data_IF_860095643510
#
_entry.id   IF_860095643510
#
_cell.length_a   1.000
_cell.length_b   1.000
_cell.length_c   1.000
_cell.angle_alpha   90.00
_cell.angle_beta   90.00
_cell.angle_gamma   90.00
#
_symmetry.space_group_name_H-M   'P 1'
#
loop_
_entity.id
_entity.type
_entity.pdbx_description
1 polymer ?
#
# COMPACT_ATOMS: atom_id res chain seq x y z
N UNK A 1 11.61 16.59 11.84
CA UNK A 1 11.13 15.19 11.12
C UNK A 1 10.52 14.22 11.81
N UNK A 2 9.17 13.93 12.11
CA UNK A 2 8.51 13.02 12.89
C UNK A 2 9.28 11.76 12.37
N UNK A 3 9.38 10.83 13.67
CA UNK A 3 10.27 9.63 13.80
C UNK A 3 9.45 8.39 13.08
N UNK A 4 8.52 9.07 12.68
CA UNK A 4 7.23 7.79 11.78
C UNK A 4 7.45 7.99 9.93
N UNK A 5 8.17 9.52 9.87
CA UNK A 5 8.50 9.49 8.21
C UNK A 5 9.22 9.57 7.91
N UNK A 6 10.56 8.89 8.67
CA UNK A 6 11.74 8.79 8.93
C UNK A 6 11.90 6.95 8.12
N UNK A 7 11.23 6.47 9.21
CA UNK A 7 11.32 4.98 9.45
C UNK A 7 10.39 4.36 7.76
N UNK A 8 9.05 4.76 7.71
CA UNK A 8 8.71 4.33 6.63
C UNK A 8 9.85 4.95 5.07
N UNK A 9 10.59 5.97 4.92
CA UNK A 9 11.19 6.23 4.03
C UNK A 9 12.45 5.45 3.83
N UNK A 10 12.65 4.60 5.21
CA UNK A 10 14.05 4.06 5.09
C UNK A 10 13.46 2.80 4.99
N UNK A 11 12.42 1.96 5.16
CA UNK A 11 11.97 0.50 5.43
C UNK A 11 10.93 0.47 3.32
N UNK A 12 10.24 1.22 3.21
CA UNK A 12 8.45 0.97 2.49
C UNK A 12 8.79 1.89 1.34
N UNK A 13 9.69 3.24 0.84
CA UNK A 13 9.66 3.90 -0.18
C UNK A 13 11.25 4.12 -0.53
N UNK A 14 11.21 4.03 -1.90
CA UNK A 14 12.77 4.34 -2.48
C UNK A 14 12.50 5.32 -3.10
N UNK A 15 13.30 6.69 -2.98
CA UNK A 15 13.34 7.66 -3.80
C UNK A 15 13.98 7.60 -4.58
N UNK A 16 14.24 7.97 -6.12
CA UNK A 16 15.18 8.39 -6.65
C UNK A 16 15.66 9.50 -6.95
N UNK A 17 17.05 9.50 -7.39
CA UNK A 17 18.24 10.19 -7.19
C UNK A 17 16.91 11.70 -7.98
N UNK A 18 15.96 12.24 -8.61
CA UNK A 18 15.47 13.02 -9.27
C UNK A 18 13.82 13.59 -8.25
N UNK A 19 13.64 12.59 -7.05
CA UNK A 19 13.20 13.25 -6.02
C UNK A 19 11.41 12.59 -6.32
N UNK A 20 11.81 11.58 -7.40
CA UNK A 20 10.39 10.48 -7.55
C UNK A 20 10.19 9.26 -6.74
N UNK A 21 9.18 8.81 -6.37
CA UNK A 21 9.19 7.48 -5.68
C UNK A 21 9.03 6.75 -6.62
N UNK A 22 9.59 5.15 -6.48
CA UNK A 22 10.08 4.62 -7.62
C UNK A 22 9.23 3.10 -7.05
N UNK A 23 8.37 3.21 -8.27
CA UNK A 23 7.18 1.97 -8.36
C UNK A 23 7.75 0.16 -7.28
N UNK A 24 7.24 0.58 -6.25
CA UNK A 24 7.41 -1.28 -5.86
C UNK A 24 7.19 -2.34 -6.56
N UNK A 25 7.73 -3.16 -6.44
CA UNK A 25 8.07 -4.48 -7.37
C UNK A 25 6.23 -5.23 -7.43
N UNK A 26 6.18 -5.27 -6.13
CA UNK A 26 4.46 -6.49 -6.28
C UNK A 26 3.74 -5.64 -6.97
N UNK A 27 3.67 -4.14 -7.78
CA UNK A 27 3.05 -3.32 -8.45
C UNK A 27 2.92 -3.86 -9.78
N UNK A 28 4.06 -4.56 -10.43
CA UNK A 28 4.72 -4.72 -11.72
C UNK A 28 4.67 -5.85 -11.70
N UNK A 29 4.44 -6.76 -10.90
CA UNK A 29 4.37 -8.55 -10.72
C UNK A 29 2.76 -8.95 -10.98
N UNK A 30 2.90 -9.61 -12.12
CA UNK A 30 1.09 -10.45 -12.27
C UNK A 30 0.96 -11.05 -11.46
N UNK A 31 -0.19 -11.24 -10.09
CA UNK A 31 -0.32 -12.05 -8.65
C UNK A 31 -1.45 -11.52 -8.47
N UNK A 32 -2.42 -12.54 -7.29
CA UNK A 32 -3.68 -12.32 -7.00
C UNK A 32 -3.52 -11.43 -6.27
N UNK A 33 -4.87 -10.44 -6.54
CA UNK A 33 -5.27 -9.55 -5.85
C UNK A 33 -5.09 -8.94 -4.11
N UNK A 34 -5.66 -10.51 -3.85
CA UNK A 34 -5.42 -10.62 -2.04
C UNK A 34 -3.90 -10.67 -2.05
N UNK A 35 -2.96 -10.95 -2.16
CA UNK A 35 -1.28 -11.04 -2.32
C UNK A 35 -1.11 -9.24 -2.59
N UNK A 36 -1.78 -8.82 -3.18
CA UNK A 36 -1.18 -7.30 -4.22
C UNK A 36 -1.81 -6.13 -2.30
N UNK A 37 -2.97 -6.96 -1.98
CA UNK A 37 -3.46 -6.04 -0.93
C UNK A 37 -2.48 -6.27 0.20
N UNK A 38 -2.14 -7.56 0.55
CA UNK A 38 -1.68 -7.69 2.20
C UNK A 38 -0.67 -6.86 1.80
N UNK A 39 0.45 -7.13 0.89
CA UNK A 39 1.75 -6.48 1.18
C UNK A 39 1.40 -4.58 0.38
N UNK A 40 0.56 -4.73 -0.31
CA UNK A 40 0.26 -2.89 -0.13
C UNK A 40 -0.03 -2.16 1.16
N UNK A 41 -0.82 -2.94 2.39
CA UNK A 41 -1.55 -2.93 3.63
C UNK A 41 -0.36 -2.83 4.62
N UNK A 42 0.70 -3.94 3.88
CA UNK A 42 1.82 -3.79 4.74
C UNK A 42 2.60 -2.25 4.70
N UNK A 43 2.58 -1.97 3.61
CA UNK A 43 3.86 -1.25 3.00
C UNK A 43 3.29 0.65 3.58
N UNK A 44 1.81 0.58 3.81
CA UNK A 44 1.16 1.78 4.03
C UNK A 44 0.13 2.10 5.18
N UNK A 45 0.85 0.94 6.16
CA UNK A 45 0.71 0.58 7.91
C UNK A 45 -0.76 0.73 7.81
N UNK A 46 -1.61 0.16 7.11
CA UNK A 46 -2.87 -0.48 6.86
C UNK A 46 -2.90 -1.43 7.42
N UNK A 47 -2.82 -1.97 8.72
CA UNK A 47 -2.80 -3.09 9.42
C UNK A 47 -3.09 -3.01 11.07
N UNK A 48 -3.40 -4.33 11.67
CA UNK A 48 -3.81 -4.20 13.01
C UNK A 48 -2.65 -4.54 13.99
N UNK A 49 -1.62 -4.23 13.46
CA UNK A 49 0.19 -4.61 14.64
C UNK A 49 -0.38 -3.86 16.04
N UNK A 50 0.62 -3.84 16.95
CA UNK A 50 0.32 -3.09 17.88
C UNK A 50 1.19 -1.46 17.87
N UNK A 51 1.85 -1.56 16.61
CA UNK A 51 2.95 -0.61 16.09
C UNK A 51 1.85 0.90 15.63
N UNK A 52 0.45 0.32 15.28
CA UNK A 52 -0.04 0.97 15.01
C UNK A 52 -1.69 1.15 15.57
N UNK A 53 -2.13 -0.13 15.82
CA UNK A 53 -3.22 -0.03 16.83
C UNK A 53 -3.03 0.87 18.34
N UNK A 54 -2.16 0.32 19.30
CA UNK A 54 -2.05 1.13 20.23
C UNK A 54 -1.34 2.42 20.21
N UNK A 55 -0.67 2.73 19.11
CA UNK A 55 -0.48 4.22 18.72
C UNK A 55 -1.79 4.66 18.90
N UNK A 56 -3.00 4.45 17.77
CA UNK A 56 -4.37 4.95 17.79
C UNK A 56 -4.93 5.12 18.96
N UNK A 57 -4.62 4.14 20.17
CA UNK A 57 -4.94 4.04 21.46
C UNK A 57 -3.85 4.80 22.75
N UNK A 58 -3.36 5.42 22.27
CA UNK A 58 -1.98 6.34 22.96
C UNK A 58 -1.26 5.75 23.75
N UNK A 59 -0.83 4.27 23.33
CA UNK A 59 -0.27 3.42 24.21
C UNK A 59 1.28 4.03 24.16
N UNK A 60 2.27 4.03 25.14
CA UNK A 60 3.82 4.46 25.03
C UNK A 60 4.07 3.21 23.61
N UNK A 61 5.37 3.51 23.02
CA UNK A 61 5.63 2.76 21.89
C UNK A 61 6.20 1.26 22.85
N UNK A 62 7.18 1.76 23.57
CA UNK A 62 7.45 0.79 24.09
C UNK A 62 6.81 -0.74 24.79
N UNK A 63 5.45 -0.52 24.78
CA UNK A 63 4.37 -1.21 25.73
C UNK A 63 3.27 -1.69 24.92
N UNK A 64 3.56 -1.38 23.37
CA UNK A 64 3.20 -2.22 22.14
C UNK A 64 3.58 -3.29 21.68
N UNK A 65 3.25 -4.07 22.85
CA UNK A 65 4.04 -5.48 23.00
C UNK A 65 3.01 -6.40 22.23
N UNK A 66 3.49 -7.36 21.15
CA UNK A 66 2.89 -8.45 20.36
C UNK A 66 1.55 -9.12 20.98
N UNK A 67 0.63 -9.23 20.68
CA UNK A 67 -0.26 -9.98 21.88
C UNK A 67 -0.08 -11.64 20.88
N UNK A 68 0.60 -12.09 20.27
CA UNK A 68 1.12 -13.37 20.20
C UNK A 68 2.27 -13.91 20.41
N UNK A 69 3.11 -13.14 20.49
CA UNK A 69 4.42 -14.13 21.28
C UNK A 69 4.54 -13.33 22.75
N UNK A 70 4.10 -12.12 22.80
CA UNK A 70 4.06 -11.40 24.16
C UNK A 70 5.34 -10.90 25.03
N UNK A 71 6.78 -11.11 23.64
CA UNK A 71 7.52 -11.20 24.42
C UNK A 71 8.33 -9.91 23.71
N UNK A 72 8.49 -8.93 22.76
CA UNK A 72 8.76 -8.41 22.44
C UNK A 72 7.73 -7.01 21.74
N UNK A 73 8.03 -5.43 21.08
CA UNK A 73 7.43 -4.65 20.38
C UNK A 73 6.71 -5.42 19.22
N UNK A 74 5.73 -5.37 18.75
CA UNK A 74 4.78 -5.26 17.79
C UNK A 74 4.92 -4.60 16.21
N UNK A 75 6.13 -4.81 15.98
CA UNK A 75 6.27 -3.61 14.92
C UNK A 75 6.33 -4.59 13.42
N UNK A 76 6.34 -4.10 12.49
CA UNK A 76 6.42 -4.76 11.11
C UNK A 76 7.70 -5.63 11.17
N UNK A 77 8.94 -5.03 11.66
CA UNK A 77 9.93 -6.36 11.46
C UNK A 77 9.74 -7.44 12.54
N UNK A 78 9.32 -6.98 13.60
CA UNK A 78 8.58 -8.18 14.92
C UNK A 78 7.80 -9.04 13.77
N UNK A 79 7.04 -8.55 12.98
CA UNK A 79 5.92 -9.49 12.58
C UNK A 79 6.31 -10.08 11.14
N UNK A 80 7.10 -9.61 10.33
CA UNK A 80 7.81 -10.28 9.37
C UNK A 80 8.84 -11.41 9.90
N UNK A 81 10.24 -10.62 10.35
CA UNK A 81 11.25 -11.36 10.46
C UNK A 81 11.33 -12.16 11.79
N UNK A 82 10.86 -11.62 12.37
CA UNK A 82 11.16 -12.00 13.98
C UNK A 82 10.43 -12.47 15.34
N UNK A 83 9.01 -12.51 15.34
CA UNK A 83 7.87 -13.07 15.88
C UNK A 83 7.87 -14.92 16.10
N UNK A 84 8.47 -15.20 17.22
CA UNK A 84 8.98 -17.19 17.06
C UNK A 84 7.56 -17.81 16.73
N UNK A 85 6.49 -16.97 16.87
CA UNK A 85 4.69 -18.09 16.72
C UNK A 85 5.00 -17.97 15.25
N UNK A 86 5.75 -17.74 14.09
CA UNK A 86 5.58 -17.46 13.07
C UNK A 86 7.16 -18.21 12.16
N UNK A 87 7.87 -19.04 13.35
CA UNK A 87 8.93 -19.83 12.96
C UNK A 87 8.80 -20.97 11.82
N UNK A 88 7.59 -21.86 12.25
CA UNK A 88 7.35 -22.85 11.90
C UNK A 88 6.94 -22.73 9.79
N UNK A 89 5.92 -21.29 10.13
CA UNK A 89 5.63 -20.92 8.79
C UNK A 89 6.73 -20.18 7.95
N UNK A 90 7.87 -19.17 8.87
CA UNK A 90 9.14 -19.00 7.76
C UNK A 90 9.60 -19.82 7.35
N UNK A 91 10.07 -21.40 8.42
CA UNK A 91 10.45 -22.35 7.34
C UNK A 91 9.87 -22.80 6.49
N UNK A 92 8.73 -22.68 5.79
CA UNK A 92 8.37 -23.33 4.42
C UNK A 92 8.50 -22.36 3.69
N UNK A 93 9.03 -20.86 3.68
CA UNK A 93 9.50 -19.81 2.83
C UNK A 93 11.23 -19.60 2.92
N UNK A 94 11.80 -20.41 2.95
CA UNK A 94 13.34 -20.54 3.22
C UNK A 94 14.24 -19.79 2.25
N UNK A 95 13.97 -19.42 1.00
CA UNK A 95 13.92 -18.59 -0.23
C UNK A 95 14.13 -17.21 0.09
N UNK A 96 13.33 -16.76 1.23
CA UNK A 96 12.64 -15.67 1.39
C UNK A 96 13.34 -14.89 2.20
N UNK A 97 13.62 -16.51 3.63
CA UNK A 97 14.23 -16.49 4.77
C UNK A 97 15.90 -16.09 4.90
N UNK A 98 16.50 -16.78 4.02
CA UNK A 98 17.51 -17.33 4.11
C UNK A 98 18.95 -16.58 4.20
N UNK A 99 19.60 -16.38 5.17
CA UNK A 99 20.59 -15.13 6.16
C UNK A 99 20.22 -14.55 6.48
N UNK A 100 18.93 -14.55 7.20
CA UNK A 100 18.14 -13.67 8.34
C UNK A 100 17.72 -12.34 7.75
N UNK A 101 17.00 -12.08 6.89
CA UNK A 101 16.68 -10.99 6.34
C UNK A 101 16.19 -9.82 7.01
N UNK A 102 16.49 -8.40 7.25
CA UNK A 102 15.79 -7.87 7.54
C UNK A 102 14.17 -7.52 6.52
N UNK A 103 13.29 -6.24 7.11
CA UNK A 103 11.87 -6.22 6.37
C UNK A 103 12.25 -5.52 4.85
N UNK A 104 13.53 -4.72 5.20
CA UNK A 104 13.71 -3.99 3.71
C UNK A 104 14.17 -5.13 2.90
N UNK A 105 14.98 -6.09 2.75
CA UNK A 105 15.40 -7.16 2.12
C UNK A 105 13.92 -8.22 1.18
N UNK A 106 13.20 -8.41 2.48
CA UNK A 106 12.14 -8.95 2.10
C UNK A 106 10.97 -8.15 1.42
N UNK A 107 10.85 -7.34 1.56
CA UNK A 107 10.32 -6.11 0.90
C UNK A 107 10.23 -6.19 -0.80
N UNK A 108 12.02 -5.88 -1.01
CA UNK A 108 12.37 -5.83 -2.20
C UNK A 108 12.55 -7.35 -3.08
N UNK A 109 11.97 -8.15 -2.43
CA UNK A 109 12.35 -9.99 -2.84
C UNK A 109 12.08 -9.85 -4.36
N UNK A 110 12.31 -10.63 -5.14
CA UNK A 110 12.41 -10.91 -6.26
C UNK A 110 11.09 -11.62 -6.58
N UNK A 111 10.32 -12.53 -5.58
CA UNK A 111 9.71 -13.39 -5.68
C UNK A 111 8.51 -12.92 -4.91
N UNK A 112 7.92 -11.51 -4.83
CA UNK A 112 6.88 -11.30 -4.53
C UNK A 112 5.36 -11.96 -4.42
N UNK A 113 5.39 -12.56 -5.04
CA UNK A 113 4.16 -13.81 -4.92
C UNK A 113 4.48 -14.83 -3.95
N UNK A 114 5.59 -15.05 -4.10
CA UNK A 114 5.93 -15.86 -2.47
C UNK A 114 6.06 -15.05 -1.50
N UNK A 115 6.49 -13.77 -1.50
CA UNK A 115 6.27 -13.04 -0.05
C UNK A 115 5.02 -12.54 0.19
N UNK A 116 4.03 -12.51 -0.67
CA UNK A 116 2.90 -12.16 -0.70
C UNK A 116 1.66 -13.35 -0.31
N UNK A 117 2.20 -14.67 -0.36
CA UNK A 117 1.86 -15.73 0.03
C UNK A 117 1.87 -15.61 1.60
N UNK A 118 3.02 -15.87 1.55
CA UNK A 118 3.81 -15.38 3.54
C UNK A 118 3.09 -14.66 3.80
N UNK A 119 2.59 -13.41 3.69
CA UNK A 119 1.99 -12.71 4.42
C UNK A 119 0.47 -12.79 4.39
N UNK A 120 -0.05 -13.59 3.88
CA UNK A 120 -1.04 -14.17 3.59
C UNK A 120 -0.97 -14.81 5.01
N UNK A 121 -0.38 -15.98 4.86
CA UNK A 121 0.25 -17.39 5.66
C UNK A 121 -0.08 -16.68 7.42
N UNK A 122 0.95 -15.66 7.49
CA UNK A 122 1.32 -15.32 8.74
C UNK A 122 -0.03 -14.43 9.74
N UNK A 123 -0.49 -13.78 8.47
CA UNK A 123 -2.11 -13.06 8.89
C UNK A 123 -3.31 -14.07 9.54
N UNK A 124 -3.33 -15.08 8.45
CA UNK A 124 -4.61 -15.67 8.39
C UNK A 124 -4.12 -16.79 9.72
N UNK A 125 -2.97 -16.96 10.14
CA UNK A 125 -2.35 -17.91 11.40
C UNK A 125 -2.65 -16.80 12.88
N UNK A 126 -2.17 -15.29 12.76
CA UNK A 126 -2.37 -14.33 13.56
C UNK A 126 -3.55 -14.34 13.77
N UNK A 127 -4.61 -14.39 12.99
CA UNK A 127 -5.91 -13.79 13.33
C UNK A 127 -6.52 -15.41 13.92
N UNK A 128 -6.39 -16.45 13.68
CA UNK A 128 -6.78 -17.74 14.09
C UNK A 128 -6.39 -17.91 15.63
N UNK A 129 -4.76 -17.04 15.96
CA UNK A 129 -4.57 -16.91 16.97
C UNK A 129 -5.18 -16.15 18.26
N UNK A 130 -5.84 -15.29 17.45
CA UNK A 130 -6.44 -14.19 18.27
C UNK A 130 -7.92 -14.23 18.14
N UNK A 131 -8.33 -15.00 18.10
CA UNK A 131 -9.78 -15.27 17.72
C UNK A 131 -10.31 -15.38 19.51
N UNK A 132 -11.14 -15.01 19.78
CA UNK A 132 -11.94 -15.33 20.88
C UNK A 132 -12.46 -16.57 21.05
N UNK A 133 -12.29 -17.55 21.88
CA UNK A 133 -13.15 -18.45 22.27
C UNK A 133 -14.40 -18.35 22.09
N UNK A 134 -15.36 -18.26 21.00
CA UNK A 134 -16.63 -18.11 20.96
C UNK A 134 -17.19 -19.29 19.66
N UNK A 135 -17.46 -20.30 20.55
CA UNK A 135 -18.54 -21.25 19.96
C UNK A 135 -19.27 -20.80 19.23
N UNK A 136 -19.22 -21.36 17.83
CA UNK A 136 -20.14 -21.49 16.83
C UNK A 136 -21.09 -20.25 16.48
N UNK A 137 -20.75 -19.20 15.61
CA UNK A 137 -22.14 -19.10 15.29
C UNK A 137 -21.77 -18.91 13.37
N UNK A 138 -22.42 -19.46 12.54
CA UNK A 138 -22.38 -19.41 11.60
C UNK A 138 -22.77 -18.79 10.70
N UNK A 139 -22.06 -17.48 10.13
CA UNK A 139 -22.93 -17.02 9.01
C UNK A 139 -22.24 -15.61 8.57
N UNK A 140 -21.88 -16.06 7.31
CA UNK A 140 -21.78 -14.82 6.27
C UNK A 140 -20.22 -14.43 5.92
N UNK A 141 -19.49 -14.77 4.98
CA UNK A 141 -19.13 -13.42 4.08
C UNK A 141 -18.82 -12.13 3.92
N UNK A 142 -17.62 -11.84 3.54
CA UNK A 142 -16.90 -10.82 2.86
C UNK A 142 -17.64 -9.42 3.89
N UNK A 143 -16.50 -9.23 4.59
CA UNK A 143 -15.86 -7.66 5.14
C UNK A 143 -14.62 -8.31 5.89
N UNK A 144 -13.90 -7.25 5.57
CA UNK A 144 -13.55 -6.08 5.92
C UNK A 144 -12.53 -5.61 5.28
N UNK A 145 -12.48 -4.64 4.50
CA UNK A 145 -11.84 -3.06 4.37
C UNK A 145 -12.21 -1.88 5.17
N UNK A 146 -13.33 -2.10 5.79
CA UNK A 146 -13.71 -1.12 6.24
C UNK A 146 -13.61 -1.41 8.22
N UNK A 147 -13.18 -2.49 8.64
CA UNK A 147 -12.81 -2.46 9.94
C UNK A 147 -12.15 -1.67 10.88
N UNK A 148 -11.06 -1.05 9.81
CA UNK A 148 -10.37 -0.09 10.03
C UNK A 148 -10.61 1.11 10.63
N UNK A 149 -11.54 1.93 10.65
CA UNK A 149 -12.03 3.00 11.29
C UNK A 149 -13.33 2.40 12.63
N UNK A 150 -13.08 1.32 13.21
CA UNK A 150 -14.19 1.31 14.28
C UNK A 150 -13.33 1.08 15.27
N UNK A 151 -13.68 2.16 16.26
CA UNK A 151 -12.46 1.90 17.51
C UNK A 151 -13.66 0.62 18.02
N UNK A 152 -12.49 -0.03 18.75
CA UNK A 152 -13.61 -1.31 20.11
C UNK A 152 -13.49 -0.74 20.67
N UNK A 153 -14.64 -1.13 20.98
CA UNK A 153 -15.66 -0.46 22.57
C UNK A 153 -14.61 0.15 23.72
N UNK A 154 -14.97 1.24 23.78
CA UNK A 154 -14.66 2.10 24.99
C UNK A 154 -15.44 1.60 26.36
N UNK A 155 -15.11 1.58 27.26
CA UNK A 155 -15.60 0.71 28.42
C UNK A 155 -16.82 1.76 28.99
N UNK A 156 -18.10 0.65 29.32
CA UNK A 156 -19.40 1.58 29.68
C UNK A 156 -19.59 2.59 29.97
N UNK A 157 -19.75 4.02 29.11
CA UNK A 157 -20.39 4.88 29.34
C UNK A 157 -22.26 5.24 29.56
N UNK A 158 -22.37 6.04 30.55
CA UNK A 158 -23.56 5.73 30.92
C UNK A 158 -25.09 6.27 29.95
N UNK A 159 -25.79 5.88 29.80
CA UNK A 159 -27.16 6.19 29.02
C UNK A 159 -27.21 7.31 28.79
N UNK A 160 -26.67 8.83 28.57
CA UNK A 160 -27.28 9.77 27.94
C UNK A 160 -25.89 10.22 26.77
N UNK A 161 -25.81 10.10 25.24
CA UNK A 161 -25.13 10.57 24.45
C UNK A 161 -25.56 10.18 23.62
N UNK A 162 -26.72 11.18 22.70
CA UNK A 162 -26.93 11.56 21.40
C UNK A 162 -26.15 11.32 20.56
N UNK A 163 -26.00 9.77 19.97
CA UNK A 163 -25.46 9.63 18.42
C UNK A 163 -25.70 10.72 17.52
N UNK A 164 -25.00 11.77 16.96
CA UNK A 164 -25.46 12.41 15.91
C UNK A 164 -25.61 11.37 14.58
N UNK A 165 -27.00 11.63 14.71
CA UNK A 165 -27.43 11.41 12.78
C UNK A 165 -26.28 11.76 11.83
N UNK A 166 -25.56 10.80 11.18
CA UNK A 166 -25.01 11.53 10.01
C UNK A 166 -25.65 12.21 9.14
N UNK A 167 -24.68 12.91 8.43
CA UNK A 167 -25.17 14.32 7.67
C UNK A 167 -25.83 13.60 6.88
N UNK A 168 -26.97 14.16 6.18
CA UNK A 168 -27.69 13.42 4.83
C UNK A 168 -26.93 13.82 3.79
N UNK A 169 -27.22 13.58 2.38
CA UNK A 169 -25.99 13.46 1.23
C UNK A 169 -25.94 14.52 0.61
N UNK A 170 -26.69 15.29 0.97
CA UNK A 170 -27.36 17.00 0.42
C UNK A 170 -26.91 17.85 1.00
N UNK A 171 -26.44 17.41 2.98
CA UNK A 171 -25.94 18.28 3.61
C UNK A 171 -24.13 17.99 3.35
N UNK A 172 -23.85 16.82 3.01
CA UNK A 172 -22.51 16.44 2.68
C UNK A 172 -22.07 17.05 1.42
N UNK A 173 -22.55 16.89 0.58
CA UNK A 173 -22.27 17.86 -1.11
C UNK A 173 -22.24 19.45 -0.54
N UNK A 174 -23.10 19.96 0.09
CA UNK A 174 -22.76 21.48 0.26
C UNK A 174 -21.76 21.78 1.16
N UNK A 175 -20.95 20.41 2.26
CA UNK A 175 -19.97 21.10 2.93
C UNK A 175 -18.74 20.44 2.00
N UNK A 176 -19.09 19.64 0.70
CA UNK A 176 -17.95 19.38 0.04
C UNK A 176 -17.15 20.90 -0.91
N UNK A 177 -18.65 21.81 -0.93
CA UNK A 177 -18.55 22.66 -2.13
C UNK A 177 -17.77 23.87 -1.11
N UNK A 178 -17.87 23.89 0.08
CA UNK A 178 -17.33 25.07 1.01
C UNK A 178 -15.74 24.78 1.47
N UNK A 179 -15.56 23.35 1.00
CA UNK A 179 -13.98 22.59 1.81
C UNK A 179 -12.78 23.02 0.81
N UNK A 180 -13.27 23.23 -0.67
CA UNK A 180 -12.10 22.93 -1.26
C UNK A 180 -12.02 24.74 -2.01
N UNK A 181 -10.94 25.32 -1.15
CA UNK A 181 -10.58 26.65 -1.95
C UNK A 181 -9.32 25.67 -2.76
N UNK A 182 -9.78 25.88 -4.45
CA UNK A 182 -8.57 25.62 -5.29
C UNK A 182 -7.15 26.37 -5.16
N UNK A 183 -6.15 25.93 -4.52
CA UNK A 183 -4.99 26.44 -4.29
C UNK A 183 -4.57 27.05 -5.54
N UNK A 184 -4.55 28.74 -5.29
CA UNK A 184 -4.31 29.78 -6.30
C UNK A 184 -3.15 29.58 -6.71
N UNK A 185 -2.69 29.04 -7.82
CA UNK A 185 -1.56 28.68 -7.95
C UNK A 185 -1.51 27.85 -9.35
N UNK A 186 -2.13 26.38 -9.09
CA UNK A 186 -2.18 25.31 -10.30
C UNK A 186 -3.39 25.25 -11.04
N UNK A 187 -3.50 25.81 -12.42
CA UNK A 187 -4.78 25.45 -13.06
C UNK A 187 -3.68 24.23 -14.17
N UNK A 188 -3.84 23.05 -13.86
CA UNK A 188 -3.91 22.02 -14.73
C UNK A 188 -4.69 22.70 -16.49
N UNK A 189 -3.97 22.60 -17.39
CA UNK A 189 -4.85 23.59 -18.68
C UNK A 189 -5.84 22.31 -18.86
N UNK A 190 -6.93 23.26 -19.15
CA UNK A 190 -8.81 22.36 -19.16
C UNK A 190 -8.31 21.76 -21.29
N UNK A 191 -7.67 20.79 -21.35
CA UNK A 191 -7.26 20.56 -22.49
C UNK A 191 -9.09 20.12 -23.21
N UNK A 192 -9.23 21.07 -24.34
CA UNK A 192 -10.54 20.52 -25.03
C UNK A 192 -10.89 19.12 -25.31
N UNK A 193 -11.92 18.43 -25.47
CA UNK A 193 -12.18 17.44 -25.83
C UNK A 193 -11.35 16.55 -26.91
N UNK A 194 -11.19 17.31 -28.47
CA UNK A 194 -10.84 17.43 -29.36
C UNK A 194 -9.02 17.08 -28.91
N UNK A 195 -8.30 18.20 -28.14
CA UNK A 195 -6.72 17.49 -27.67
C UNK A 195 -6.85 16.69 -26.77
N UNK A 196 -7.46 16.13 -26.22
CA UNK A 196 -7.65 14.54 -25.73
C UNK A 196 -7.45 13.78 -26.31
N UNK A 197 -8.64 13.74 -27.52
CA UNK A 197 -8.47 12.70 -28.46
C UNK A 197 -7.22 12.78 -29.16
N UNK A 198 -7.08 13.38 -30.15
CA UNK A 198 -5.97 13.93 -30.24
C UNK A 198 -4.48 12.99 -29.64
N UNK A 199 -4.29 13.31 -28.79
CA UNK A 199 -3.17 12.39 -27.69
C UNK A 199 -3.52 11.09 -27.44
N UNK A 200 -5.03 10.53 -27.35
CA UNK A 200 -5.29 9.30 -27.06
C UNK A 200 -5.24 8.25 -29.07
N UNK A 201 -5.49 9.29 -29.94
CA UNK A 201 -5.12 8.71 -31.25
C UNK A 201 -3.66 8.67 -31.18
N UNK A 202 -2.99 9.30 -30.93
CA UNK A 202 -1.05 9.54 -31.19
C UNK A 202 -0.57 8.52 -30.02
N UNK A 203 -1.44 7.78 -29.19
CA UNK A 203 -0.41 7.15 -28.52
C UNK A 203 -0.96 5.65 -28.38
N UNK A 204 -2.51 5.83 -29.55
CA UNK A 204 -2.75 4.11 -30.26
C UNK A 204 -1.66 4.14 -31.64
N UNK A 205 -1.51 5.22 -32.29
CA UNK A 205 -0.81 4.60 -33.12
C UNK A 205 0.88 4.58 -32.54
N UNK A 206 1.44 4.73 -31.88
CA UNK A 206 2.15 4.55 -30.99
C UNK A 206 2.39 3.22 -30.48
N UNK A 207 1.16 2.96 -30.20
CA UNK A 207 1.37 1.62 -29.79
C UNK A 207 1.86 0.49 -30.37
N UNK A 208 0.51 0.64 -31.78
CA UNK A 208 0.53 -0.15 -32.63
C UNK A 208 1.88 -0.34 -33.95
N UNK A 209 2.82 0.83 -33.76
CA UNK A 209 3.87 0.84 -34.39
C UNK A 209 4.90 0.20 -34.07
N UNK A 210 4.80 0.42 -32.55
CA UNK A 210 5.93 -0.60 -32.01
C UNK A 210 5.31 -2.27 -31.71
N UNK A 211 3.67 -2.75 -31.88
CA UNK A 211 3.97 -3.72 -32.00
C UNK A 211 3.92 -4.01 -33.49
N UNK A 212 4.28 -3.71 -34.41
CA UNK A 212 4.15 -3.81 -36.05
C UNK A 212 5.59 -4.04 -36.07
N UNK A 213 6.56 -3.76 -35.09
CA UNK A 213 7.94 -3.42 -34.95
C UNK A 213 8.29 -4.10 -34.44
N UNK A 214 7.85 -4.86 -33.49
CA UNK A 214 8.02 -6.16 -32.55
C UNK A 214 7.82 -7.07 -33.27
N UNK A 215 7.04 -7.32 -34.30
CA UNK A 215 6.85 -8.57 -34.75
C UNK A 215 7.69 -8.59 -36.25
N UNK A 216 8.02 -7.00 -36.58
CA UNK A 216 9.63 -7.32 -38.02
C UNK A 216 10.52 -8.05 -37.71
N UNK A 217 11.01 -7.04 -36.67
CA UNK A 217 12.04 -7.44 -35.73
C UNK A 217 12.27 -7.81 -34.29
N UNK A 218 12.02 -8.72 -34.09
CA UNK A 218 12.05 -8.85 -32.00
C UNK A 218 13.39 -8.35 -31.61
N UNK A 219 14.34 -8.74 -31.93
CA UNK A 219 15.95 -8.24 -31.54
C UNK A 219 15.92 -7.07 -31.87
N UNK A 220 15.95 -6.48 -32.72
CA UNK A 220 16.38 -4.89 -32.53
C UNK A 220 15.09 -4.58 -31.58
N UNK A 221 13.92 -4.78 -31.63
CA UNK A 221 12.87 -4.16 -30.26
C UNK A 221 13.36 -4.06 -29.30
N UNK A 222 14.03 -5.20 -28.99
CA UNK A 222 14.68 -5.25 -27.24
C UNK A 222 15.88 -4.48 -26.84
N UNK A 223 16.90 -4.11 -28.43
CA UNK A 223 17.84 -2.95 -27.77
C UNK A 223 17.20 -1.60 -27.96
N UNK A 224 15.97 -1.14 -28.15
CA UNK A 224 15.22 -0.10 -28.47
C UNK A 224 14.72 -0.05 -26.96
N UNK A 225 14.30 -0.85 -26.21
CA UNK A 225 13.63 -0.87 -25.05
C UNK A 225 14.25 -0.72 -24.18
N UNK A 226 15.53 -0.89 -24.46
CA UNK A 226 16.62 -0.21 -23.33
C UNK A 226 17.66 0.70 -23.46
N UNK A 227 17.19 1.52 -24.67
CA UNK A 227 17.64 2.74 -24.68
C UNK A 227 16.62 3.64 -23.74
N UNK A 228 16.71 4.49 -22.78
CA UNK A 228 16.46 5.37 -21.88
C UNK A 228 16.34 6.57 -23.06
N UNK A 229 14.75 6.70 -22.91
CA UNK A 229 14.47 7.91 -23.90
C UNK A 229 14.61 9.42 -23.97
N UNK A 230 15.10 10.11 -24.97
CA UNK A 230 16.03 11.57 -25.01
C UNK A 230 15.28 11.97 -23.64
N UNK A 231 15.60 13.06 -23.10
CA UNK A 231 14.57 13.94 -22.31
C UNK A 231 14.54 15.24 -22.97
N UNK A 232 13.04 15.09 -22.53
CA UNK A 232 11.96 16.21 -23.61
C UNK A 232 12.69 17.33 -22.77
N UNK A 233 13.45 18.06 -22.93
CA UNK A 233 13.42 19.74 -22.90
C UNK A 233 13.49 20.16 -24.48
N UNK A 234 11.91 20.16 -24.44
CA UNK A 234 12.02 21.21 -25.54
C UNK A 234 10.53 21.62 -25.41
N UNK A 235 9.97 22.68 -24.61
CA UNK A 235 8.87 23.79 -25.19
C UNK A 235 8.77 24.48 -23.72
N UNK A 236 9.69 25.41 -23.70
CA UNK A 236 9.22 26.67 -22.99
C UNK A 236 10.31 28.11 -22.82
N UNK A 237 11.61 28.28 -24.00
CA UNK A 237 11.39 29.65 -24.21
C UNK A 237 10.57 30.23 -24.61
N UNK A 238 10.45 31.56 -23.87
CA UNK A 238 9.85 32.93 -24.55
C UNK A 238 11.27 33.19 -25.02
N UNK A 239 11.11 33.86 -26.33
CA UNK A 239 11.62 34.56 -27.13
C UNK A 239 11.40 36.10 -26.26
N UNK A 240 12.26 37.04 -26.27
CA UNK A 240 12.35 38.35 -26.09
C UNK A 240 11.53 39.09 -27.05
#
# INVERSE_FOLDING_TARGET
MGSRLSHYRDQFIDILADGFIQRPRYMDTHMPHSLRVAIGQLRVSSHRLEIETGRAADIPREERICRVCRVEMEDEEHFVCRCSAYDGIRGRYETLFAGQPTLREIMDSRDQRQFGRFLLEIQSHRDSLLQPTVALHTGGRQSQLTDFFIPRRAAALPPSAHIPSGVTLQQAQISRARRRPRAIGYRAPRLHRHQIAEIQACDHRAMEERRSQMMADPVAAIRVALTPPPPMYHILHPTH
#
